data_IF_877727506790
#
_entry.id   IF_877727506790
#
_cell.length_a   1.000
_cell.length_b   1.000
_cell.length_c   1.000
_cell.angle_alpha   90.00
_cell.angle_beta   90.00
_cell.angle_gamma   90.00
#
_symmetry.space_group_name_H-M   'P 1'
#
loop_
_entity.id
_entity.type
_entity.pdbx_description
1 polymer ?
#
# COMPACT_ATOMS: atom_id res chain seq x y z
N UNK A 1 34.03 4.17 62.83
CA UNK A 1 33.64 3.32 62.34
C UNK A 1 32.76 4.14 61.03
N UNK A 2 33.17 4.07 59.84
CA UNK A 2 32.74 5.03 58.77
C UNK A 2 31.95 3.76 58.14
N UNK A 3 30.28 3.78 58.17
CA UNK A 3 29.35 2.95 57.73
C UNK A 3 29.58 3.70 56.03
N UNK A 4 29.88 2.97 54.73
CA UNK A 4 29.59 3.42 54.00
C UNK A 4 27.99 2.95 53.15
N UNK A 5 27.29 3.49 53.12
CA UNK A 5 25.99 3.31 52.09
C UNK A 5 25.99 3.38 50.74
N UNK A 6 26.13 2.25 50.41
CA UNK A 6 25.68 1.21 49.01
C UNK A 6 24.35 1.88 48.33
N UNK A 7 24.30 2.63 47.78
CA UNK A 7 22.69 2.99 46.94
C UNK A 7 22.76 2.15 45.63
N UNK A 8 22.04 1.25 45.60
CA UNK A 8 22.10 0.58 43.98
C UNK A 8 20.73 0.96 43.77
N UNK A 9 20.96 1.77 42.67
CA UNK A 9 20.51 2.77 41.77
C UNK A 9 19.54 0.79 40.98
N UNK A 10 18.48 0.79 40.66
CA UNK A 10 17.85 -0.27 39.86
C UNK A 10 17.29 0.11 39.03
N UNK A 11 18.34 0.00 37.66
CA UNK A 11 17.42 0.71 36.20
C UNK A 11 16.59 -0.61 35.38
N UNK A 12 15.29 -0.70 36.17
CA UNK A 12 14.34 -1.04 35.05
C UNK A 12 14.05 -0.82 33.61
N UNK A 13 14.89 -1.87 33.25
CA UNK A 13 14.68 -1.78 31.70
C UNK A 13 13.18 -2.24 31.21
N UNK A 14 12.43 -1.44 31.02
CA UNK A 14 11.31 -1.62 30.32
C UNK A 14 11.38 -2.15 29.16
N UNK A 15 11.37 -3.85 28.67
CA UNK A 15 11.16 -4.17 27.45
C UNK A 15 10.12 -3.71 26.74
N UNK A 16 10.43 -2.75 25.59
CA UNK A 16 9.27 -2.57 24.63
C UNK A 16 8.64 -3.55 23.84
N UNK A 17 7.92 -4.28 24.23
CA UNK A 17 7.03 -5.97 23.55
C UNK A 17 6.47 -4.75 22.75
N UNK A 18 7.10 -4.99 21.36
CA UNK A 18 6.25 -5.03 20.02
C UNK A 18 5.17 -6.01 19.72
N UNK A 19 3.99 -5.99 20.25
CA UNK A 19 2.93 -6.31 20.15
C UNK A 19 2.60 -6.59 18.62
N UNK A 20 3.11 -7.42 18.04
CA UNK A 20 2.57 -7.72 16.70
C UNK A 20 1.26 -7.56 16.68
N UNK A 21 0.02 -6.56 16.73
CA UNK A 21 -0.94 -6.27 16.67
C UNK A 21 -1.73 -7.21 15.71
N UNK A 22 -2.36 -8.03 16.08
CA UNK A 22 -3.42 -9.14 15.13
C UNK A 22 -4.57 -8.19 14.40
N UNK A 23 -3.82 -8.37 13.23
CA UNK A 23 -4.90 -7.68 11.99
C UNK A 23 -6.41 -7.99 12.57
N UNK A 24 -6.81 -7.01 12.60
CA UNK A 24 -8.63 -7.04 12.79
C UNK A 24 -8.89 -7.62 11.17
N UNK A 25 -9.72 -8.92 11.52
CA UNK A 25 -10.24 -9.28 10.22
C UNK A 25 -11.12 -8.73 9.08
N UNK A 26 -11.65 -7.73 9.61
CA UNK A 26 -12.75 -6.49 9.30
C UNK A 26 -11.67 -5.76 8.18
N UNK A 27 -10.55 -5.18 9.15
CA UNK A 27 -9.47 -4.22 8.00
C UNK A 27 -8.97 -4.71 7.24
N UNK A 28 -8.84 -5.79 7.44
CA UNK A 28 -7.93 -6.45 6.35
C UNK A 28 -8.95 -7.03 5.14
N UNK A 29 -9.88 -7.46 5.45
CA UNK A 29 -11.18 -7.64 4.64
C UNK A 29 -11.72 -6.34 3.35
N UNK A 30 -11.85 -5.27 4.21
CA UNK A 30 -11.72 -4.10 3.91
C UNK A 30 -10.85 -3.06 3.02
N UNK A 31 -9.92 -3.68 2.99
CA UNK A 31 -8.11 -3.18 2.23
C UNK A 31 -8.29 -3.96 1.12
N UNK A 32 -8.83 -5.84 1.17
CA UNK A 32 -9.05 -6.38 0.03
C UNK A 32 -10.12 -5.96 -1.05
N UNK A 33 -11.20 -5.59 -0.53
CA UNK A 33 -12.32 -5.68 -1.05
C UNK A 33 -11.80 -4.15 -2.22
N UNK A 34 -11.40 -3.33 -1.42
CA UNK A 34 -10.97 -1.85 -2.05
C UNK A 34 -9.68 -2.45 -3.67
N UNK A 35 -8.70 -3.47 -3.15
CA UNK A 35 -7.98 -3.82 -4.19
C UNK A 35 -8.95 -4.81 -5.48
N UNK A 36 -9.68 -5.18 -4.91
CA UNK A 36 -10.80 -6.64 -5.48
C UNK A 36 -11.40 -5.19 -6.90
N UNK A 37 -12.17 -4.12 -6.25
CA UNK A 37 -13.03 -2.98 -7.23
C UNK A 37 -12.13 -2.47 -7.47
N UNK A 38 -10.75 -1.81 -6.98
CA UNK A 38 -9.34 -1.43 -8.28
C UNK A 38 -9.51 -2.29 -9.48
N UNK A 39 -9.37 -3.57 -9.50
CA UNK A 39 -9.05 -4.62 -10.41
C UNK A 39 -10.06 -4.84 -11.09
N UNK A 40 -11.29 -4.76 -11.11
CA UNK A 40 -12.42 -4.57 -11.61
C UNK A 40 -13.04 -3.23 -12.18
N UNK A 41 -12.70 -2.13 -11.87
CA UNK A 41 -12.75 -0.76 -12.27
C UNK A 41 -11.51 -0.54 -13.57
N UNK A 42 -10.30 -1.26 -13.30
CA UNK A 42 -8.79 -1.20 -14.25
C UNK A 42 -9.48 -2.05 -15.73
N UNK A 43 -10.32 -3.20 -15.15
CA UNK A 43 -10.42 -4.07 -16.35
C UNK A 43 -11.87 -3.64 -17.02
N UNK A 44 -12.62 -2.70 -16.74
CA UNK A 44 -13.59 -1.87 -17.36
C UNK A 44 -12.82 -0.90 -18.50
N UNK A 45 -11.54 -0.25 -17.70
CA UNK A 45 -11.08 0.71 -18.56
C UNK A 45 -11.23 2.02 -17.55
N UNK A 46 -11.53 1.91 -16.21
CA UNK A 46 -12.55 3.18 -15.51
C UNK A 46 -10.89 3.57 -14.43
N UNK A 47 -9.77 4.31 -15.52
CA UNK A 47 -9.34 4.53 -13.99
C UNK A 47 -9.37 6.09 -13.01
N UNK A 48 -10.69 6.49 -13.48
CA UNK A 48 -10.49 7.31 -12.35
C UNK A 48 -11.29 7.03 -10.99
N UNK A 49 -11.35 5.48 -11.61
CA UNK A 49 -12.33 5.17 -10.34
C UNK A 49 -11.33 4.01 -9.68
N UNK A 50 -10.66 3.30 -10.58
CA UNK A 50 -9.42 3.05 -10.00
C UNK A 50 -8.69 3.86 -9.21
N UNK A 51 -8.59 5.07 -9.21
CA UNK A 51 -7.99 6.20 -8.67
C UNK A 51 -8.76 6.65 -7.33
N UNK A 52 -9.41 5.66 -7.15
CA UNK A 52 -10.55 6.30 -5.86
C UNK A 52 -9.65 5.17 -4.68
N UNK A 53 -8.86 4.07 -4.79
CA UNK A 53 -8.44 3.31 -3.60
C UNK A 53 -7.38 4.42 -3.25
N UNK A 54 -6.82 5.39 -3.77
CA UNK A 54 -5.84 5.70 -3.47
C UNK A 54 -6.54 7.56 -2.42
N UNK A 55 -5.67 7.68 -1.76
CA UNK A 55 -5.88 8.99 -1.03
C UNK A 55 -5.83 10.00 -2.09
N UNK A 56 -6.65 10.79 -1.85
CA UNK A 56 -7.15 12.27 -2.59
C UNK A 56 -6.07 13.31 -1.89
N UNK A 57 -4.74 13.53 -2.10
CA UNK A 57 -3.69 14.57 -1.18
C UNK A 57 -2.99 14.47 -1.96
N UNK A 58 -1.63 15.36 -1.85
CA UNK A 58 -0.84 15.57 -2.25
C UNK A 58 0.48 14.77 -1.52
N UNK A 59 0.34 14.03 -0.34
CA UNK A 59 0.76 13.60 0.75
C UNK A 59 1.14 12.26 -0.13
N UNK A 60 -0.02 11.78 -1.21
CA UNK A 60 0.52 10.43 -2.16
C UNK A 60 1.64 9.91 -2.70
N UNK A 61 2.13 9.14 -2.28
CA UNK A 61 3.31 9.02 -3.28
C UNK A 61 3.36 7.79 -3.99
N UNK A 62 3.49 7.78 -5.03
CA UNK A 62 3.76 6.14 -6.14
C UNK A 62 5.03 6.23 -6.53
N UNK A 63 6.16 5.09 -6.25
CA UNK A 63 6.93 4.94 -6.83
C UNK A 63 7.14 3.91 -7.98
N UNK A 64 7.45 4.20 -9.39
CA UNK A 64 7.33 3.36 -10.27
C UNK A 64 8.98 2.64 -10.57
N UNK A 65 9.12 2.30 -11.82
CA UNK A 65 10.71 1.75 -12.51
C UNK A 65 11.09 3.23 -12.95
N UNK A 66 10.46 4.66 -13.17
CA UNK A 66 11.07 5.99 -13.25
C UNK A 66 10.59 7.13 -12.47
N UNK A 67 10.91 6.38 -11.03
CA UNK A 67 11.12 7.07 -9.97
C UNK A 67 9.88 7.85 -9.51
N UNK A 68 10.00 8.18 -8.00
CA UNK A 68 8.61 8.99 -7.52
C UNK A 68 7.98 9.99 -8.05
N UNK A 69 6.45 10.01 -7.92
CA UNK A 69 5.71 10.83 -8.17
C UNK A 69 4.81 11.39 -7.29
N UNK A 70 4.66 12.58 -6.75
CA UNK A 70 3.91 12.92 -5.50
C UNK A 70 2.70 13.62 -6.32
N UNK A 71 1.78 13.42 -4.92
CA UNK A 71 0.25 13.89 -5.58
C UNK A 71 -0.71 13.14 -6.03
N UNK A 72 -1.83 13.10 -5.59
CA UNK A 72 -2.82 11.94 -6.44
C UNK A 72 -2.99 12.30 -7.80
N UNK A 73 -3.41 14.06 -8.08
CA UNK A 73 -3.32 14.54 -9.74
C UNK A 73 -2.58 13.97 -10.51
N UNK A 74 -1.19 14.12 -9.78
CA UNK A 74 0.13 13.94 -10.91
C UNK A 74 -0.33 12.31 -11.30
N UNK A 75 -0.04 11.68 -10.01
CA UNK A 75 -0.32 9.79 -10.07
C UNK A 75 -1.71 9.28 -11.32
N UNK A 76 -2.50 10.29 -11.13
CA UNK A 76 -3.82 9.57 -12.24
C UNK A 76 -3.10 10.62 -13.28
N UNK A 77 -2.68 11.41 -13.76
CA UNK A 77 -1.80 12.04 -14.69
C UNK A 77 -0.88 10.59 -15.80
N UNK A 78 -0.15 10.26 -14.42
CA UNK A 78 0.56 9.70 -14.82
C UNK A 78 -0.50 8.58 -15.58
N UNK A 79 -0.99 7.42 -14.99
CA UNK A 79 -1.65 6.53 -15.69
C UNK A 79 -2.68 6.71 -16.65
N UNK A 80 -3.51 7.82 -17.00
CA UNK A 80 -4.10 8.09 -18.32
C UNK A 80 -2.98 8.39 -19.12
N UNK A 81 -1.92 8.83 -18.64
CA UNK A 81 -0.72 8.86 -20.29
C UNK A 81 -0.16 7.56 -20.32
N UNK A 82 -0.10 6.60 -19.52
CA UNK A 82 0.79 5.32 -19.45
C UNK A 82 -0.20 4.03 -20.20
N UNK A 83 -1.66 4.38 -19.90
CA UNK A 83 -2.58 3.68 -20.38
C UNK A 83 -4.04 3.89 -20.59
N UNK A 84 -3.10 4.86 -21.87
CA UNK A 84 -4.32 5.21 -22.72
C UNK A 84 -5.29 4.89 -23.54
N UNK A 85 -5.19 3.49 -23.58
CA UNK A 85 -6.01 2.54 -24.19
C UNK A 85 -6.07 1.11 -23.69
N UNK A 86 -7.39 0.75 -23.76
CA UNK A 86 -7.72 -0.43 -23.35
C UNK A 86 -6.34 -1.63 -24.05
N UNK A 87 -5.46 -1.57 -25.04
CA UNK A 87 -4.64 -2.76 -25.26
C UNK A 87 -3.30 -2.03 -24.77
N UNK A 88 -2.93 -0.68 -24.28
CA UNK A 88 -2.17 -0.55 -22.73
C UNK A 88 -2.21 -1.16 -21.84
N UNK A 89 -3.82 -0.68 -21.35
CA UNK A 89 -4.43 -1.49 -19.64
C UNK A 89 -4.50 -3.05 -19.69
N UNK A 90 -4.45 -3.50 -20.93
CA UNK A 90 -4.96 -5.21 -21.05
C UNK A 90 -5.88 -5.68 -19.76
N UNK A 91 -5.78 -6.88 -19.02
CA UNK A 91 -6.17 -7.54 -18.33
C UNK A 91 -5.45 -7.50 -16.71
N UNK A 92 -5.93 -6.91 -15.74
CA UNK A 92 -5.82 -6.72 -14.77
C UNK A 92 -5.42 -7.79 -13.81
N UNK A 93 -4.41 -8.24 -12.66
CA UNK A 93 -4.75 -9.64 -11.63
C UNK A 93 -3.95 -9.21 -10.73
N UNK A 94 -4.36 -9.25 -10.02
CA UNK A 94 -3.67 -9.18 -8.12
C UNK A 94 -3.87 -10.56 -7.96
N UNK A 95 -3.00 -10.73 -7.40
CA UNK A 95 -2.71 -11.82 -6.11
C UNK A 95 -1.91 -10.73 -4.92
N UNK A 96 -2.36 -11.27 -3.81
CA UNK A 96 -2.21 -10.70 -2.42
C UNK A 96 -1.47 -11.80 -1.79
N UNK A 97 0.02 -11.60 -1.63
CA UNK A 97 1.04 -11.85 -0.67
C UNK A 97 1.42 -11.80 0.76
N UNK A 98 0.70 -10.86 0.91
CA UNK A 98 0.79 -10.32 2.67
C UNK A 98 0.23 -9.53 3.34
N UNK A 99 -0.11 -9.08 4.57
CA UNK A 99 -0.70 -8.11 4.96
C UNK A 99 -0.33 -7.87 6.55
N UNK A 100 0.31 -6.87 6.90
CA UNK A 100 0.84 -6.81 8.35
C UNK A 100 -0.22 -5.25 8.42
N UNK A 101 -0.46 -5.47 9.61
CA UNK A 101 -1.01 -4.31 10.83
C UNK A 101 0.38 -4.01 11.02
N UNK A 102 0.44 -2.31 10.92
CA UNK A 102 1.68 -1.70 11.65
C UNK A 102 1.39 -0.69 12.53
N UNK A 103 -0.44 -0.53 12.64
CA UNK A 103 -0.89 0.13 13.42
C UNK A 103 -2.34 -0.04 13.65
N UNK A 104 -3.27 0.31 14.64
CA UNK A 104 -4.34 0.67 14.33
C UNK A 104 -4.83 1.26 13.19
N UNK A 105 -4.26 2.12 12.60
CA UNK A 105 -4.40 3.46 11.20
C UNK A 105 -3.36 3.00 9.91
N UNK A 106 -2.58 2.00 10.00
CA UNK A 106 -2.34 1.76 9.39
C UNK A 106 -1.35 0.58 8.62
N UNK A 107 -1.74 -0.11 7.49
CA UNK A 107 -1.62 -1.24 7.24
C UNK A 107 -0.54 -1.49 6.39
N UNK A 108 0.70 -2.38 5.70
CA UNK A 108 1.32 -2.74 4.79
C UNK A 108 0.51 -3.65 3.96
N UNK A 109 0.48 -3.82 3.15
CA UNK A 109 0.14 -4.99 1.86
C UNK A 109 1.23 -5.17 1.02
N UNK A 110 1.51 -6.29 0.83
CA UNK A 110 2.49 -6.71 -0.42
C UNK A 110 1.69 -7.78 -1.20
N UNK A 111 1.97 -7.44 -2.59
CA UNK A 111 1.47 -8.19 -3.78
C UNK A 111 2.04 -8.60 -5.11
N UNK A 112 1.44 -9.11 -6.21
CA UNK A 112 1.86 -9.23 -7.22
C UNK A 112 0.51 -8.40 -8.23
N UNK A 113 1.04 -7.74 -9.38
CA UNK A 113 0.48 -7.60 -10.65
C UNK A 113 1.05 -8.57 -11.59
N UNK A 114 -0.48 -8.60 -12.11
CA UNK A 114 -0.55 -8.98 -13.54
C UNK A 114 -0.95 -8.30 -14.58
N UNK A 115 -0.74 -8.02 -16.06
CA UNK A 115 -1.19 -7.27 -16.85
C UNK A 115 -1.04 -8.23 -18.34
N UNK A 116 -2.32 -9.10 -18.64
CA UNK A 116 -2.40 -9.65 -19.92
C UNK A 116 -2.62 -8.68 -20.89
N UNK A 117 -1.61 -8.48 -21.58
CA UNK A 117 -1.86 -7.63 -23.27
C UNK A 117 -1.35 -8.41 -24.35
N UNK A 118 -2.43 -7.71 -25.24
CA UNK A 118 -2.13 -8.23 -27.17
C UNK A 118 -0.44 -7.83 -27.39
N UNK A 119 0.41 -6.46 -26.58
CA UNK A 119 1.64 -6.06 -26.67
C UNK A 119 2.69 -6.37 -26.11
N UNK A 120 2.17 -7.61 -25.47
CA UNK A 120 3.50 -8.17 -24.51
C UNK A 120 2.58 -7.98 -22.97
N UNK A 121 2.54 -8.86 -22.43
CA UNK A 121 2.18 -8.99 -20.57
C UNK A 121 3.53 -8.12 -19.90
N UNK A 122 3.14 -7.78 -18.67
CA UNK A 122 3.58 -7.00 -17.93
C UNK A 122 3.10 -7.76 -16.18
N UNK A 123 4.34 -7.40 -15.89
CA UNK A 123 4.05 -8.42 -14.38
C UNK A 123 4.97 -7.56 -13.27
N UNK A 124 4.94 -8.04 -11.84
CA UNK A 124 5.77 -7.45 -11.24
C UNK A 124 5.28 -7.20 -9.58
N UNK A 125 5.74 -7.01 -8.88
CA UNK A 125 5.57 -6.40 -7.33
C UNK A 125 5.61 -5.16 -6.74
N UNK A 126 4.06 -5.62 -5.73
CA UNK A 126 4.24 -3.99 -5.34
C UNK A 126 3.72 -3.96 -3.62
N UNK A 127 4.03 -3.12 -2.87
CA UNK A 127 4.27 -2.83 -1.19
C UNK A 127 3.26 -1.12 -1.18
N UNK A 128 1.90 -1.54 -1.01
CA UNK A 128 0.98 -0.86 -0.63
C UNK A 128 1.23 0.00 1.33
N UNK A 129 1.33 1.20 1.14
CA UNK A 129 0.81 1.50 2.35
C UNK A 129 -0.46 2.21 2.28
N UNK A 130 -1.87 1.52 3.93
CA UNK A 130 -2.91 1.97 3.83
C UNK A 130 -2.63 2.32 4.48
N UNK A 131 -3.92 3.96 5.28
CA UNK A 131 -4.27 4.44 6.00
C UNK A 131 -5.40 4.52 6.05
N UNK A 132 -6.04 4.88 7.15
CA UNK A 132 -7.50 4.95 8.00
C UNK A 132 -7.64 6.35 8.07
N UNK A 133 -8.60 7.07 7.27
CA UNK A 133 -9.13 8.59 7.30
C UNK A 133 -10.71 8.18 7.49
N UNK A 134 -11.43 8.56 8.83
CA UNK A 134 -12.43 8.90 9.02
C UNK A 134 -13.39 7.56 8.48
N UNK A 135 -12.87 6.50 9.30
CA UNK A 135 -13.02 4.97 9.04
C UNK A 135 -12.76 3.86 7.31
N UNK A 136 -12.57 4.76 6.75
CA UNK A 136 -12.00 4.29 5.09
C UNK A 136 -10.55 4.12 5.41
N UNK A 137 -9.97 2.72 4.54
CA UNK A 137 -8.95 2.71 4.40
C UNK A 137 -8.66 3.26 2.61
N UNK A 138 -7.22 4.05 2.53
CA UNK A 138 -7.11 4.35 1.59
C UNK A 138 -5.25 4.29 1.32
N UNK A 139 -5.04 3.88 -0.08
CA UNK A 139 -3.41 3.61 -0.42
C UNK A 139 -2.63 5.11 -0.33
N UNK A 140 -1.65 5.41 0.68
CA UNK A 140 -1.09 6.59 0.79
C UNK A 140 0.25 6.59 -0.04
N UNK A 141 0.71 5.24 -0.01
CA UNK A 141 2.02 5.09 -0.57
C UNK A 141 2.16 3.51 -1.62
N UNK A 142 2.34 3.81 -2.61
CA UNK A 142 2.69 2.68 -3.45
C UNK A 142 4.06 2.51 -4.30
N UNK A 143 4.88 1.48 -3.88
CA UNK A 143 5.64 1.30 -4.62
C UNK A 143 5.65 0.20 -5.55
N UNK A 144 5.88 -0.25 -6.58
CA UNK A 144 5.60 -1.10 -7.72
C UNK A 144 6.94 -1.07 -8.83
N UNK A 145 7.67 -2.30 -8.31
CA UNK A 145 8.19 -3.25 -9.81
C UNK A 145 7.93 -3.95 -10.28
N UNK A 146 8.38 -3.35 -11.92
CA UNK A 146 7.71 -4.23 -12.90
C UNK A 146 8.63 -4.47 -13.56
N UNK A 147 8.49 -6.10 -14.43
CA UNK A 147 9.43 -6.26 -15.87
C UNK A 147 8.21 -5.90 -17.01
N UNK A 148 8.72 -5.50 -17.96
CA UNK A 148 8.43 -5.40 -19.17
C UNK A 148 8.45 -6.56 -19.85
#
# INVERSE_FOLDING_TARGET
>A
MKIFLHIFFFISINPVVFSQQKLETKDSLAIIDILNKQEKDWNRGDIDEFMKGYLKSDKLIFSGSSGPIYGWKATLDRYKKTYSDKEKMGKLKFEILNVIALSPKVIQLQGKFNLTRSIGDAFGYFTLNWIKVKNRWYIISDHTSGSN
#
